data_IF_409839746853
#
_entry.id   IF_409839746853
#
_cell.length_a   1.000
_cell.length_b   1.000
_cell.length_c   1.000
_cell.angle_alpha   90.00
_cell.angle_beta   90.00
_cell.angle_gamma   90.00
#
_symmetry.space_group_name_H-M   'P 1'
#
loop_
_entity.id
_entity.type
_entity.pdbx_description
1 polymer ?
#
# COMPACT_ATOMS: atom_id res chain seq x y z
N UNK A 1 -4.95 -12.30 11.65
CA UNK A 1 -5.50 -10.81 11.57
C UNK A 1 -4.30 -10.19 10.54
N UNK A 2 -4.72 -9.59 9.62
CA UNK A 2 -4.01 -8.41 9.05
C UNK A 2 -4.34 -7.07 9.05
N UNK A 3 -2.90 -6.57 9.67
CA UNK A 3 -3.01 -4.73 10.32
C UNK A 3 -2.72 -4.25 9.47
N UNK A 4 -2.32 -4.27 7.59
CA UNK A 4 -1.81 -3.70 6.89
C UNK A 4 -2.95 -2.25 6.24
N UNK A 5 -2.35 -1.44 6.39
CA UNK A 5 -2.98 -0.28 6.05
C UNK A 5 -4.58 -0.13 7.09
N UNK A 6 -4.53 -0.67 8.17
CA UNK A 6 -5.71 0.08 9.44
C UNK A 6 -5.53 0.06 10.89
N UNK A 7 -4.06 -0.52 11.15
CA UNK A 7 -3.67 -0.14 12.16
C UNK A 7 -2.03 0.27 11.95
N UNK A 8 -1.76 0.16 11.39
CA UNK A 8 -0.70 0.61 10.99
C UNK A 8 -0.61 0.91 9.38
N UNK A 9 1.14 1.57 9.18
CA UNK A 9 1.68 1.65 7.67
C UNK A 9 2.85 1.34 8.51
N UNK A 10 4.22 1.35 7.41
CA UNK A 10 5.35 1.26 7.19
C UNK A 10 5.78 2.38 6.39
N UNK A 11 6.43 3.34 7.07
CA UNK A 11 7.38 4.41 6.29
C UNK A 11 8.64 3.85 5.92
N UNK A 12 9.10 3.85 4.79
CA UNK A 12 10.33 3.89 4.22
C UNK A 12 11.55 5.02 4.32
N UNK A 13 12.52 4.66 4.36
CA UNK A 13 13.76 5.81 4.37
C UNK A 13 13.79 6.67 3.80
N UNK A 14 12.75 6.83 2.33
CA UNK A 14 12.76 7.54 1.20
C UNK A 14 11.58 8.34 1.48
N UNK A 15 11.04 8.12 2.49
CA UNK A 15 9.29 8.28 2.71
C UNK A 15 8.26 8.22 2.33
N UNK A 16 8.22 7.21 1.10
CA UNK A 16 7.03 6.16 0.90
C UNK A 16 6.29 5.41 1.69
N UNK A 17 5.11 5.95 1.82
CA UNK A 17 4.20 4.99 2.59
C UNK A 17 3.58 3.56 1.93
N UNK A 18 3.34 2.60 2.67
CA UNK A 18 3.14 1.49 2.39
C UNK A 18 2.04 1.00 3.42
N UNK A 19 0.94 0.20 3.29
CA UNK A 19 0.28 -0.95 4.17
C UNK A 19 0.87 -1.80 5.14
N UNK A 20 2.00 -2.01 4.57
CA UNK A 20 2.71 -3.19 5.94
C UNK A 20 4.71 -3.12 4.47
N UNK A 21 5.29 -3.56 5.24
CA UNK A 21 6.81 -3.63 4.97
C UNK A 21 7.14 -4.75 3.60
N UNK A 22 5.84 -5.50 3.38
CA UNK A 22 5.94 -6.31 2.50
C UNK A 22 5.16 -6.17 1.35
N UNK A 23 4.20 -5.26 1.24
CA UNK A 23 3.56 -4.93 0.33
C UNK A 23 4.01 -3.45 -0.75
N UNK A 24 4.65 -3.97 -1.58
CA UNK A 24 5.54 -2.11 -1.96
C UNK A 24 4.31 -1.59 -3.03
N UNK A 25 3.21 -1.15 -2.04
CA UNK A 25 2.24 -0.41 -3.17
C UNK A 25 2.23 1.03 -1.95
N UNK A 26 3.26 1.97 -2.57
CA UNK A 26 3.41 3.59 -1.83
C UNK A 26 1.71 4.46 -1.93
N UNK A 27 1.53 4.42 -1.17
CA UNK A 27 0.13 5.85 -1.12
C UNK A 27 0.28 6.78 -0.84
N UNK A 28 1.69 7.33 -0.34
CA UNK A 28 1.91 8.63 -0.82
C UNK A 28 3.37 8.74 -0.09
N UNK A 29 4.36 9.85 0.00
CA UNK A 29 5.11 10.19 0.70
C UNK A 29 5.46 11.30 1.36
N UNK A 30 5.71 10.87 2.66
CA UNK A 30 5.65 12.05 3.90
C UNK A 30 6.21 13.39 3.50
N UNK A 31 7.17 13.42 2.44
CA UNK A 31 7.75 14.44 2.10
C UNK A 31 6.65 15.92 0.89
N UNK A 32 6.07 15.00 0.60
CA UNK A 32 4.97 15.33 -0.67
C UNK A 32 3.82 15.85 0.01
N UNK A 33 2.78 14.90 0.79
CA UNK A 33 1.83 14.73 1.20
C UNK A 33 1.79 14.86 2.72
N UNK A 34 0.70 14.98 3.60
CA UNK A 34 -0.01 14.49 4.87
C UNK A 34 -0.46 13.08 5.19
N UNK A 35 0.38 12.88 6.42
CA UNK A 35 0.49 11.36 6.58
C UNK A 35 -1.72 10.74 6.75
N UNK A 36 -1.98 11.97 7.38
CA UNK A 36 -3.35 11.56 7.32
C UNK A 36 -4.32 11.38 6.11
N UNK A 37 -3.58 12.11 4.82
CA UNK A 37 -4.12 11.99 3.65
C UNK A 37 -3.76 10.93 3.19
N UNK A 38 -2.74 10.37 3.61
CA UNK A 38 -1.90 9.04 2.75
C UNK A 38 -2.94 7.95 3.20
N UNK A 39 -3.09 7.96 4.83
CA UNK A 39 -3.76 6.87 5.69
C UNK A 39 -5.31 7.02 4.74
N UNK A 40 -5.98 7.81 4.47
CA UNK A 40 -7.32 7.85 3.87
C UNK A 40 -7.14 7.36 2.54
N UNK A 41 -6.68 7.74 1.65
CA UNK A 41 -6.18 7.01 0.22
C UNK A 41 -5.81 5.46 0.55
N UNK A 42 -4.95 4.99 1.57
CA UNK A 42 -5.18 4.16 1.85
C UNK A 42 -6.13 2.97 2.71
N UNK A 43 -7.18 3.72 3.00
CA UNK A 43 -8.35 2.78 3.99
C UNK A 43 -9.31 2.59 2.44
N UNK A 44 -9.47 3.61 1.63
CA UNK A 44 -10.26 3.36 0.22
C UNK A 44 -10.15 2.26 -0.35
N UNK A 45 -8.77 2.20 -0.56
CA UNK A 45 -8.28 1.36 -1.48
C UNK A 45 -8.34 -0.70 -1.20
N UNK A 46 -9.17 -1.02 -2.36
CA UNK A 46 -9.78 -2.12 -2.09
C UNK A 46 -9.47 -2.96 -1.67
N UNK A 47 -7.84 -3.04 -1.82
CA UNK A 47 -6.67 -4.13 -1.20
C UNK A 47 -6.67 -4.13 -0.13
N UNK A 48 -7.29 -3.08 1.06
CA UNK A 48 -7.18 -2.67 2.02
C UNK A 48 -8.15 -2.03 2.73
N UNK A 49 -9.06 -1.97 2.26
CA UNK A 49 -10.84 -1.50 2.55
C UNK A 49 -11.16 -2.55 3.13
N UNK A 50 -10.95 -3.29 4.72
CA UNK A 50 -11.75 -4.23 5.02
C UNK A 50 -10.81 -5.19 6.04
N UNK A 51 -11.28 -5.98 7.05
CA UNK A 51 -10.35 -7.06 7.71
C UNK A 51 -10.55 -8.08 6.96
N UNK A 52 -8.67 -8.88 7.47
CA UNK A 52 -8.54 -9.62 6.32
C UNK A 52 -7.81 -10.83 7.80
N UNK A 53 -8.66 -12.03 7.98
CA UNK A 53 -7.94 -13.06 8.74
C UNK A 53 -6.49 -13.47 8.78
N UNK A 54 -5.76 -13.77 7.96
CA UNK A 54 -4.32 -13.89 7.81
C UNK A 54 -4.01 -12.15 6.50
N UNK A 55 -2.72 -12.57 6.81
CA UNK A 55 -1.64 -11.51 6.01
C UNK A 55 -1.86 -11.69 4.80
N UNK A 56 -2.21 -10.49 4.11
CA UNK A 56 -2.37 -10.31 2.29
C UNK A 56 -1.30 -11.19 1.68
N UNK A 57 -0.01 -10.93 2.38
CA UNK A 57 0.88 -11.49 1.41
C UNK A 57 0.64 -13.16 1.06
N UNK A 58 0.05 -13.62 2.16
CA UNK A 58 -0.12 -15.28 1.85
C UNK A 58 -1.38 -15.71 0.92
N UNK A 59 -2.39 -14.03 0.86
CA UNK A 59 -2.75 -14.76 -0.12
C UNK A 59 -2.92 -14.89 -1.35
N UNK A 60 -3.34 -15.90 -2.49
CA UNK A 60 -2.64 -15.89 -3.53
C UNK A 60 -3.33 -14.86 -4.42
N UNK A 61 -4.81 -14.77 -4.16
CA UNK A 61 -5.81 -13.77 -5.17
C UNK A 61 -5.31 -12.31 -4.79
N UNK A 62 -4.70 -12.06 -3.75
CA UNK A 62 -4.23 -10.58 -3.77
C UNK A 62 -2.98 -10.64 -4.12
N UNK A 63 -2.19 -11.72 -3.93
CA UNK A 63 -1.04 -11.07 -4.78
C UNK A 63 -1.03 -11.70 -6.29
N UNK A 64 -1.92 -12.43 -6.69
CA UNK A 64 -2.11 -12.78 -8.44
C UNK A 64 -2.66 -10.86 -8.96
N UNK A 65 -3.74 -10.46 -8.03
CA UNK A 65 -4.16 -9.08 -8.41
C UNK A 65 -3.29 -7.71 -8.46
N UNK A 66 -2.50 -7.70 -6.87
CA UNK A 66 -1.88 -6.66 -6.51
C UNK A 66 -0.26 -6.62 -6.29
N UNK A 67 0.59 -7.88 -6.75
CA UNK A 67 1.70 -8.23 -6.73
C UNK A 67 2.23 -8.57 -7.75
N UNK A 68 1.37 -9.49 -8.55
CA UNK A 68 2.42 -10.22 -9.49
C UNK A 68 1.86 -9.02 -10.62
N UNK A 69 0.92 -7.86 -10.79
CA UNK A 69 0.63 -7.56 -11.75
C UNK A 69 2.01 -6.16 -11.88
N UNK A 70 2.68 -6.00 -10.75
CA UNK A 70 3.47 -5.20 -10.96
C UNK A 70 4.58 -5.29 -11.79
N UNK A 71 4.86 -3.97 -13.16
CA UNK A 71 5.77 -4.77 -13.93
C UNK A 71 7.12 -4.55 -13.31
N UNK A 72 8.26 -5.77 -13.89
CA UNK A 72 9.19 -6.05 -13.46
C UNK A 72 10.88 -4.54 -13.68
N UNK A 73 10.18 -4.05 -14.49
CA UNK A 73 11.00 -2.86 -14.53
C UNK A 73 10.53 -1.63 -13.32
N UNK A 74 9.55 -1.99 -12.83
CA UNK A 74 9.09 -0.62 -12.53
C UNK A 74 9.61 -0.29 -10.64
N UNK A 75 9.48 1.02 -10.95
CA UNK A 75 10.56 1.49 -9.48
C UNK A 75 9.62 1.02 -8.28
N UNK A 76 9.84 0.24 -6.89
CA UNK A 76 9.36 -0.24 -5.96
C UNK A 76 9.76 0.99 -4.73
N UNK A 77 9.16 1.14 -3.80
CA UNK A 77 7.75 0.94 -4.25
C UNK A 77 6.92 1.52 -5.12
N UNK A 78 5.84 0.63 -5.55
CA UNK A 78 5.35 1.57 -6.83
C UNK A 78 4.30 2.39 -6.16
N UNK A 79 4.29 3.51 -6.55
CA UNK A 79 3.30 4.99 -6.34
C UNK A 79 2.11 4.30 -6.92
N UNK A 80 0.93 4.02 -6.17
CA UNK A 80 -0.50 3.66 -6.46
C UNK A 80 -1.41 4.88 -6.34
N UNK A 81 -0.66 6.11 -4.93
CA UNK A 81 -1.55 7.33 -5.15
C UNK A 81 -1.28 8.29 -6.24
N UNK A 82 -0.15 8.30 -7.14
CA UNK A 82 -0.96 8.87 -8.54
C UNK A 82 -2.26 8.79 -9.23
N UNK A 83 -3.24 7.47 -9.29
CA UNK A 83 -4.00 7.42 -9.79
C UNK A 83 -5.37 8.40 -9.00
N UNK A 84 -4.85 8.73 -7.72
CA UNK A 84 -5.51 9.76 -7.07
C UNK A 84 -5.76 11.08 -7.02
N UNK A 85 -4.08 11.60 -7.77
CA UNK A 85 -3.80 12.90 -8.32
C UNK A 85 -4.51 13.24 -9.20
N UNK A 86 -5.61 13.49 -9.58
CA UNK A 86 -6.11 13.83 -11.00
C UNK A 86 -6.86 14.76 -10.68
#
# INVERSE_FOLDING_TARGET
>A
GCFAGRRWMHVAAGGDVMPCAYTPLSFGNVREDGLAEIWKRMGKHAAYKGSADYCMMRNPEFRKEYIHTIPKDAQIPLRVDLQYKK
#
